data_IF_874062970077
#
_entry.id   IF_874062970077
#
_cell.length_a   1.000
_cell.length_b   1.000
_cell.length_c   1.000
_cell.angle_alpha   90.00
_cell.angle_beta   90.00
_cell.angle_gamma   90.00
#
_symmetry.space_group_name_H-M   'P 1'
#
loop_
_entity.id
_entity.type
_entity.pdbx_description
1 polymer ?
#
# COMPACT_ATOMS: atom_id res chain seq x y z
N UNK A 1 23.28 19.47 -15.09
CA UNK A 1 22.70 18.23 -14.62
C UNK A 1 24.68 17.72 -14.00
N UNK A 2 24.64 17.39 -12.63
CA UNK A 2 25.96 16.85 -12.82
C UNK A 2 26.03 15.00 -13.11
N UNK A 3 26.79 14.71 -13.58
CA UNK A 3 27.01 13.56 -13.73
C UNK A 3 27.07 12.62 -12.91
N UNK A 4 26.52 12.59 -11.34
CA UNK A 4 26.48 11.72 -10.67
C UNK A 4 24.99 11.91 -10.57
N UNK A 5 23.96 12.76 -10.92
CA UNK A 5 22.65 12.80 -11.68
C UNK A 5 22.15 12.13 -12.65
N UNK A 6 22.76 12.24 -13.35
CA UNK A 6 22.70 11.69 -15.19
C UNK A 6 22.86 9.72 -14.37
N UNK A 7 23.92 9.49 -13.50
CA UNK A 7 24.19 8.18 -13.48
C UNK A 7 23.32 7.58 -12.54
N UNK A 8 22.80 8.84 -11.61
CA UNK A 8 21.62 8.14 -10.81
C UNK A 8 20.31 7.78 -11.14
N UNK A 9 20.00 8.43 -12.18
CA UNK A 9 18.52 8.28 -12.81
C UNK A 9 18.77 6.94 -13.28
N UNK A 10 19.84 6.74 -14.10
CA UNK A 10 20.24 5.75 -14.83
C UNK A 10 20.20 4.27 -14.10
N UNK A 11 20.68 4.36 -13.02
CA UNK A 11 20.50 3.28 -12.18
C UNK A 11 19.09 3.18 -11.42
N UNK A 12 18.17 4.50 -11.51
CA UNK A 12 16.72 3.61 -11.18
C UNK A 12 16.20 3.39 -11.88
N UNK A 13 16.21 3.76 -13.39
CA UNK A 13 15.68 3.06 -14.77
C UNK A 13 16.04 1.59 -14.48
N UNK A 14 17.33 1.35 -14.53
CA UNK A 14 17.42 -0.23 -14.50
C UNK A 14 17.20 -0.94 -13.59
N UNK A 15 17.28 -0.37 -12.24
CA UNK A 15 16.37 -1.09 -10.80
C UNK A 15 14.69 -0.89 -11.28
N UNK A 16 13.77 -0.29 -11.65
CA UNK A 16 12.64 -0.11 -12.06
C UNK A 16 12.36 -1.39 -13.33
N UNK A 17 13.52 -1.65 -14.12
CA UNK A 17 13.13 -2.42 -15.18
C UNK A 17 13.34 -3.87 -15.00
N UNK A 18 14.36 -3.75 -13.72
CA UNK A 18 14.55 -5.37 -13.27
C UNK A 18 13.62 -5.96 -12.45
N UNK A 19 13.03 -4.58 -11.28
CA UNK A 19 11.76 -5.18 -10.61
C UNK A 19 10.51 -5.64 -11.12
N UNK A 20 10.49 -5.02 -12.46
CA UNK A 20 9.12 -4.55 -12.58
C UNK A 20 8.52 -5.49 -13.07
N UNK A 21 9.21 -6.93 -13.75
CA UNK A 21 8.56 -7.99 -13.49
C UNK A 21 8.59 -8.72 -12.61
N UNK A 22 8.91 -9.09 -11.46
CA UNK A 22 8.31 -9.59 -10.28
C UNK A 22 7.48 -9.08 -9.73
N UNK A 23 7.51 -7.85 -9.78
CA UNK A 23 6.52 -6.86 -9.02
C UNK A 23 4.76 -6.84 -9.85
N UNK A 24 5.21 -7.08 -11.30
CA UNK A 24 3.93 -7.26 -12.02
C UNK A 24 3.47 -8.97 -12.23
N UNK A 25 4.12 -9.85 -11.42
CA UNK A 25 4.08 -11.23 -11.10
C UNK A 25 3.56 -11.64 -9.87
N UNK A 26 3.99 -10.91 -8.44
CA UNK A 26 3.15 -11.00 -7.52
C UNK A 26 1.58 -10.01 -7.86
N UNK A 27 1.83 -9.36 -8.19
CA UNK A 27 0.49 -8.50 -8.93
C UNK A 27 -0.55 -9.40 -9.56
N UNK A 28 -0.41 -10.08 -10.55
CA UNK A 28 -1.27 -10.68 -10.51
C UNK A 28 -1.57 -12.47 -10.21
N UNK A 29 -0.16 -12.82 -9.35
CA UNK A 29 -0.53 -13.99 -8.89
C UNK A 29 -0.86 -13.91 -6.93
N UNK A 30 -1.07 -12.86 -6.80
CA UNK A 30 -1.24 -12.63 -5.24
C UNK A 30 -2.68 -13.05 -5.15
N UNK A 31 -2.98 -13.58 -4.31
CA UNK A 31 -4.96 -13.55 -3.42
C UNK A 31 -5.15 -12.40 -4.17
N UNK A 32 -6.29 -12.01 -4.70
CA UNK A 32 -7.19 -11.18 -4.84
C UNK A 32 -7.97 -10.95 -3.62
N UNK A 33 -8.57 -9.28 -2.63
CA UNK A 33 -9.02 -9.29 -1.60
C UNK A 33 -10.33 -9.74 -1.86
N UNK A 34 -10.78 -10.33 -1.65
CA UNK A 34 -12.11 -10.78 -1.57
C UNK A 34 -13.30 -9.56 -0.43
N UNK A 35 -14.20 -9.43 -0.67
CA UNK A 35 -15.35 -8.58 -0.12
C UNK A 35 -14.84 -8.83 1.86
N UNK A 36 -14.67 -10.62 2.01
CA UNK A 36 -14.79 -11.22 3.57
C UNK A 36 -13.31 -10.72 4.19
N UNK A 37 -12.22 -10.04 3.13
CA UNK A 37 -11.36 -9.95 3.22
C UNK A 37 -11.44 -7.60 3.82
N UNK A 38 -11.78 -7.55 2.79
CA UNK A 38 -12.58 -5.95 3.23
C UNK A 38 -13.57 -5.77 4.45
N UNK A 39 -14.13 -6.40 4.59
CA UNK A 39 -15.04 -6.33 5.63
C UNK A 39 -14.48 -6.59 7.13
N UNK A 40 -13.07 -7.67 7.00
CA UNK A 40 -12.59 -7.53 8.30
C UNK A 40 -11.69 -6.51 9.01
N UNK A 41 -11.43 -5.17 7.58
CA UNK A 41 -10.77 -4.44 7.80
C UNK A 41 -11.59 -3.54 8.19
N UNK A 42 -13.03 -3.11 7.84
CA UNK A 42 -14.12 -2.22 8.19
C UNK A 42 -14.52 -2.48 10.25
N UNK A 43 -14.41 -3.98 10.06
CA UNK A 43 -14.84 -3.81 11.17
C UNK A 43 -14.02 -3.24 12.90
N UNK A 44 -12.58 -3.53 12.38
CA UNK A 44 -11.67 -2.59 13.71
C UNK A 44 -12.24 -1.37 13.58
N UNK A 45 -11.86 -0.63 12.08
CA UNK A 45 -12.45 0.94 11.77
C UNK A 45 -13.65 1.01 12.13
N UNK A 46 -14.71 0.65 11.93
CA UNK A 46 -16.35 1.09 12.87
C UNK A 46 -16.03 1.11 14.16
N UNK A 47 -15.09 -0.25 14.66
CA UNK A 47 -14.84 -0.10 16.18
C UNK A 47 -14.86 1.16 16.99
N UNK A 48 -13.36 1.85 16.19
CA UNK A 48 -12.61 3.26 16.73
C UNK A 48 -13.97 3.83 16.64
N UNK A 49 -14.20 3.99 15.56
CA UNK A 49 -15.12 5.24 15.21
C UNK A 49 -16.47 5.52 16.18
N UNK A 50 -17.30 4.21 16.44
CA UNK A 50 -17.86 4.03 17.29
C UNK A 50 -17.09 4.42 18.91
N UNK A 51 -16.03 4.17 19.49
CA UNK A 51 -15.17 4.34 20.80
C UNK A 51 -15.11 5.64 20.97
N UNK A 52 -14.78 6.50 19.47
CA UNK A 52 -14.64 7.62 19.58
C UNK A 52 -16.00 8.46 19.98
N UNK A 53 -17.19 8.37 19.25
CA UNK A 53 -18.58 8.69 19.45
C UNK A 53 -18.78 8.78 21.00
N UNK A 54 -18.51 7.39 21.46
CA UNK A 54 -19.07 7.11 22.74
C UNK A 54 -18.29 8.20 23.61
N UNK A 55 -16.64 8.13 23.01
CA UNK A 55 -15.95 9.11 24.29
C UNK A 55 -16.41 10.63 24.48
N UNK A 56 -17.15 11.09 23.16
CA UNK A 56 -17.52 12.11 22.71
C UNK A 56 -18.94 12.87 23.68
N UNK A 57 -19.74 11.96 23.53
CA UNK A 57 -21.20 11.61 24.82
C UNK A 57 -20.40 11.68 26.05
N UNK A 58 -19.65 11.12 26.56
CA UNK A 58 -19.42 10.81 27.62
C UNK A 58 -18.51 12.37 28.23
N UNK A 59 -18.10 12.74 28.27
CA UNK A 59 -16.91 13.85 28.15
C UNK A 59 -18.01 15.59 27.60
#
# INVERSE_FOLDING_TARGET
>A
MDWMQIVSALALVVFIVILLPSARAMINNSPKGTTSDWISVIIPIAAVILFIMLLIKLV
#
